data_IF_591674622755
#
_entry.id   IF_591674622755
#
_cell.length_a   1.000
_cell.length_b   1.000
_cell.length_c   1.000
_cell.angle_alpha   90.00
_cell.angle_beta   90.00
_cell.angle_gamma   90.00
#
_symmetry.space_group_name_H-M   'P 1'
#
loop_
_entity.id
_entity.type
_entity.pdbx_description
1 polymer ?
#
# COMPACT_ATOMS: atom_id res chain seq x y z
N UNK A 1 -5.90 -22.20 3.18
CA UNK A 1 -6.33 -22.89 1.83
C UNK A 1 -6.42 -21.82 0.66
N UNK A 2 -7.12 -20.21 1.08
CA UNK A 2 -6.94 -19.07 -0.31
C UNK A 2 -5.12 -18.91 -0.16
N UNK A 3 -4.66 -18.88 0.88
CA UNK A 3 -3.08 -18.53 0.46
C UNK A 3 -2.46 -19.27 -0.51
N UNK A 4 -2.83 -20.40 -0.97
CA UNK A 4 -2.10 -21.12 -2.14
C UNK A 4 -2.99 -20.86 -2.94
N UNK A 5 -4.24 -20.73 -4.00
CA UNK A 5 -4.86 -20.49 -4.92
C UNK A 5 -3.86 -18.78 -5.48
N UNK A 6 -4.20 -17.68 -4.57
CA UNK A 6 -3.49 -16.54 -4.75
C UNK A 6 -1.94 -16.87 -5.07
N UNK A 7 -1.41 -18.01 -4.72
CA UNK A 7 -0.10 -17.94 -4.96
C UNK A 7 0.32 -18.73 -6.23
N UNK A 8 -0.93 -18.96 -6.18
CA UNK A 8 -0.85 -20.29 -7.60
C UNK A 8 -1.06 -19.62 -8.78
N UNK A 9 -1.68 -18.52 -8.37
CA UNK A 9 -2.08 -17.89 -9.47
C UNK A 9 -0.78 -16.38 -10.05
N UNK A 10 -0.49 -15.83 -8.95
CA UNK A 10 0.66 -15.26 -9.02
C UNK A 10 1.19 -15.12 -10.53
N UNK A 11 1.50 -13.69 -10.93
CA UNK A 11 2.72 -13.76 -12.40
C UNK A 11 1.32 -13.96 -13.74
N UNK A 12 0.22 -14.39 -14.07
CA UNK A 12 -0.63 -14.86 -14.98
C UNK A 12 -1.53 -14.37 -14.95
N UNK A 13 -2.40 -13.60 -16.65
CA UNK A 13 -3.20 -13.18 -16.65
C UNK A 13 -4.89 -13.33 -15.16
N UNK A 14 -4.89 -14.19 -15.19
CA UNK A 14 -6.01 -14.78 -14.30
C UNK A 14 -5.26 -13.84 -12.14
N UNK A 15 -4.41 -14.01 -12.21
CA UNK A 15 -4.36 -12.98 -11.18
C UNK A 15 -5.07 -11.74 -10.80
N UNK A 16 -4.93 -10.94 -12.30
CA UNK A 16 -5.44 -9.78 -12.42
C UNK A 16 -7.50 -10.04 -11.91
N UNK A 17 -7.74 -10.75 -12.81
CA UNK A 17 -8.92 -11.21 -12.70
C UNK A 17 -10.02 -11.34 -11.21
N UNK A 18 -8.69 -12.48 -10.61
CA UNK A 18 -8.76 -12.77 -9.11
C UNK A 18 -8.83 -11.27 -8.34
N UNK A 19 -8.38 -10.56 -8.60
CA UNK A 19 -7.77 -9.15 -7.75
C UNK A 19 -9.38 -8.62 -7.83
N UNK A 20 -9.80 -8.27 -9.41
CA UNK A 20 -10.87 -7.46 -9.44
C UNK A 20 -12.31 -8.29 -9.02
N UNK A 21 -12.32 -9.63 -9.08
CA UNK A 21 -13.26 -10.27 -8.26
C UNK A 21 -13.65 -9.88 -6.73
N UNK A 22 -12.14 -10.32 -6.23
CA UNK A 22 -12.01 -9.98 -4.64
C UNK A 22 -12.34 -8.24 -4.17
N UNK A 23 -12.09 -7.30 -5.33
CA UNK A 23 -12.82 -5.84 -5.04
C UNK A 23 -14.30 -5.90 -5.69
N UNK A 24 -14.51 -6.58 -6.56
CA UNK A 24 -16.03 -6.37 -6.43
C UNK A 24 -16.77 -6.93 -5.37
N UNK A 25 -16.90 -8.25 -4.99
CA UNK A 25 -16.98 -9.06 -3.73
C UNK A 25 -16.68 -7.75 -2.46
N UNK A 26 -15.41 -7.12 -2.52
CA UNK A 26 -15.69 -6.25 -1.33
C UNK A 26 -16.57 -5.34 -1.48
N UNK A 27 -16.84 -4.56 -2.59
CA UNK A 27 -17.90 -3.33 -3.04
C UNK A 27 -19.24 -3.45 -2.74
N UNK A 28 -19.91 -4.98 -3.32
CA UNK A 28 -21.01 -5.39 -2.75
C UNK A 28 -21.38 -5.73 -1.61
N UNK A 29 -20.41 -6.41 -0.77
CA UNK A 29 -20.88 -6.58 0.19
C UNK A 29 -20.13 -6.86 1.13
N UNK A 30 -19.60 -4.98 1.88
CA UNK A 30 -18.05 -5.19 2.41
C UNK A 30 -17.98 -6.42 3.81
N UNK A 31 -19.00 -5.82 4.51
CA UNK A 31 -19.42 -6.92 5.76
C UNK A 31 -19.15 -7.90 5.66
N UNK A 32 -19.67 -8.81 4.70
CA UNK A 32 -19.35 -10.44 4.64
C UNK A 32 -18.48 -10.36 4.16
N UNK A 33 -17.63 -9.50 3.06
CA UNK A 33 -16.21 -10.03 2.47
C UNK A 33 -15.41 -10.37 3.95
N UNK A 34 -14.80 -9.20 4.51
CA UNK A 34 -14.83 -9.10 5.63
C UNK A 34 -14.74 -9.70 7.13
N UNK A 35 -16.06 -10.24 6.94
CA UNK A 35 -16.05 -11.35 8.35
C UNK A 35 -15.56 -12.32 7.76
N UNK A 36 -15.85 -12.27 6.10
CA UNK A 36 -15.12 -14.38 5.97
C UNK A 36 -13.93 -14.14 6.06
N UNK A 37 -12.72 -12.90 5.27
CA UNK A 37 -11.50 -12.54 5.64
C UNK A 37 -10.99 -12.68 6.59
N UNK A 38 -12.01 -12.51 7.88
CA UNK A 38 -11.41 -12.02 9.40
C UNK A 38 -11.15 -13.48 10.08
N UNK A 39 -12.10 -14.04 9.66
CA UNK A 39 -12.43 -15.79 10.50
C UNK A 39 -11.38 -16.31 10.01
N UNK A 40 -10.97 -16.72 8.12
CA UNK A 40 -9.87 -16.97 7.19
C UNK A 40 -8.50 -17.02 8.57
N UNK A 41 -8.42 -15.84 8.76
CA UNK A 41 -6.73 -15.18 9.50
C UNK A 41 -6.97 -15.34 10.80
N UNK A 42 -8.35 -15.11 12.24
CA UNK A 42 -7.76 -15.49 12.87
C UNK A 42 -9.11 -16.61 13.44
N UNK A 43 -9.39 -17.26 12.49
CA UNK A 43 -10.14 -18.76 13.02
C UNK A 43 -11.46 -17.97 14.01
N UNK A 44 -11.72 -16.75 14.03
CA UNK A 44 -12.90 -16.44 14.83
C UNK A 44 -13.56 -15.59 14.13
N UNK A 45 -15.02 -15.42 14.48
CA UNK A 45 -16.08 -14.48 13.52
C UNK A 45 -15.72 -12.83 14.59
N UNK A 46 -15.79 -12.34 13.34
CA UNK A 46 -15.57 -10.62 14.13
C UNK A 46 -16.96 -10.36 14.63
N UNK A 47 -16.54 -9.20 15.76
CA UNK A 47 -18.21 -8.80 16.43
C UNK A 47 -17.89 -7.29 16.12
N UNK A 48 -19.25 -6.96 14.85
CA UNK A 48 -19.37 -5.65 14.03
C UNK A 48 -19.68 -4.31 15.22
N UNK A 49 -21.04 -5.75 16.19
CA UNK A 49 -21.76 -4.45 17.15
C UNK A 49 -20.85 -3.91 18.36
N UNK A 50 -20.16 -4.80 18.78
CA UNK A 50 -19.25 -4.21 20.04
C UNK A 50 -17.73 -4.73 20.10
N UNK A 51 -17.16 -4.14 18.96
CA UNK A 51 -15.35 -4.52 18.95
C UNK A 51 -14.81 -4.40 20.22
N UNK A 52 -14.09 -5.41 20.25
CA UNK A 52 -13.17 -5.37 21.87
C UNK A 52 -11.71 -5.08 20.73
N UNK A 53 -11.64 -6.19 19.81
CA UNK A 53 -10.45 -6.44 19.53
C UNK A 53 -9.71 -5.15 18.78
N UNK A 54 -8.25 -4.70 18.74
CA UNK A 54 -7.91 -3.64 17.96
C UNK A 54 -8.34 -4.39 16.11
N UNK A 55 -8.62 -5.58 15.92
CA UNK A 55 -8.14 -6.14 14.26
C UNK A 55 -9.66 -5.96 14.09
N UNK A 56 -10.40 -5.63 15.15
CA UNK A 56 -12.32 -5.55 14.50
C UNK A 56 -12.19 -4.57 14.35
N UNK A 57 -11.58 -3.65 15.50
CA UNK A 57 -12.04 -2.26 15.11
C UNK A 57 -11.07 -1.24 13.59
N UNK A 58 -9.83 -2.24 13.31
CA UNK A 58 -9.48 -1.19 12.02
C UNK A 58 -10.35 -2.03 10.91
N UNK A 59 -10.70 -3.18 10.86
CA UNK A 59 -11.69 -3.45 9.86
C UNK A 59 -12.87 -2.64 9.44
N UNK A 60 -13.90 -2.42 10.98
CA UNK A 60 -14.85 -1.40 10.97
C UNK A 60 -14.36 -0.09 10.07
N UNK A 61 -13.37 0.68 10.76
CA UNK A 61 -12.87 1.81 10.02
C UNK A 61 -12.35 1.61 8.47
N UNK A 62 -11.87 0.60 8.23
CA UNK A 62 -11.51 0.05 6.51
C UNK A 62 -12.83 0.38 5.86
N UNK A 63 -14.23 -0.34 6.63
CA UNK A 63 -15.95 -0.20 6.19
C UNK A 63 -16.44 1.16 5.80
N UNK A 64 -15.99 1.97 7.08
CA UNK A 64 -16.65 3.17 7.42
C UNK A 64 -16.03 3.95 7.26
N UNK A 65 -15.15 4.34 7.78
CA UNK A 65 -14.32 5.90 7.78
C UNK A 65 -13.56 5.78 6.48
N UNK A 66 -12.58 4.34 6.43
CA UNK A 66 -11.47 5.12 5.58
C UNK A 66 -12.00 5.42 4.31
N UNK A 67 -13.04 5.01 3.17
CA UNK A 67 -13.27 5.33 2.04
C UNK A 67 -13.73 6.61 1.86
N UNK A 68 -14.04 7.10 3.28
CA UNK A 68 -14.76 8.73 2.85
C UNK A 68 -13.72 9.49 3.47
N UNK A 69 -12.36 9.15 4.33
CA UNK A 69 -11.93 10.40 4.48
C UNK A 69 -10.55 11.09 4.18
N UNK A 70 -11.07 12.02 3.42
CA UNK A 70 -9.90 12.65 2.94
C UNK A 70 -8.82 13.32 3.58
N UNK A 71 -8.57 12.80 5.27
CA UNK A 71 -7.90 13.15 6.14
C UNK A 71 -6.71 11.80 6.05
N UNK A 72 -7.56 10.87 6.06
CA UNK A 72 -6.85 9.19 6.03
C UNK A 72 -5.99 8.95 4.33
N UNK A 73 -6.77 9.83 3.15
CA UNK A 73 -6.40 9.86 2.13
C UNK A 73 -4.89 10.61 1.92
N UNK A 74 -5.11 11.66 2.50
CA UNK A 74 -3.64 12.57 3.03
C UNK A 74 -2.45 12.04 3.45
N UNK A 75 -2.78 11.68 4.92
CA UNK A 75 -1.82 10.50 5.55
C UNK A 75 -1.32 9.04 5.08
N UNK A 76 -2.20 8.69 4.40
CA UNK A 76 -1.23 7.37 3.22
C UNK A 76 -0.41 7.33 2.48
N UNK A 77 -0.64 8.52 1.73
CA UNK A 77 -0.18 9.02 0.27
C UNK A 77 1.42 9.23 1.45
N UNK A 78 2.09 8.81 1.04
CA UNK A 78 3.82 9.34 1.52
C UNK A 78 4.43 10.47 0.87
N UNK A 79 3.89 10.97 -0.34
CA UNK A 79 3.64 12.38 -0.53
C UNK A 79 3.24 13.73 0.08
N UNK A 80 1.82 13.18 0.33
CA UNK A 80 1.27 14.47 0.96
C UNK A 80 1.06 14.27 2.23
N UNK A 81 1.90 12.88 2.93
CA UNK A 81 2.20 13.35 4.17
C UNK A 81 3.21 14.39 5.18
N UNK A 82 3.78 15.06 3.94
CA UNK A 82 4.39 15.95 4.50
C UNK A 82 3.60 17.41 4.76
N UNK A 83 3.08 17.50 3.60
CA UNK A 83 1.78 18.75 3.87
C UNK A 83 0.85 18.30 4.93
N UNK A 84 0.82 17.27 5.35
CA UNK A 84 -0.35 16.30 6.50
C UNK A 84 0.25 16.83 8.11
N UNK A 85 1.67 16.59 8.11
CA UNK A 85 2.64 16.59 9.58
C UNK A 85 2.72 18.08 9.24
N UNK A 86 2.81 18.89 8.00
CA UNK A 86 3.67 20.40 8.74
C UNK A 86 2.34 20.88 9.28
N UNK A 87 0.85 21.19 8.49
CA UNK A 87 -0.04 21.65 8.80
C UNK A 87 -0.33 20.80 10.33
N UNK A 88 -0.11 20.02 10.75
CA UNK A 88 0.47 19.56 12.40
C UNK A 88 1.49 20.17 13.26
N UNK A 89 1.82 20.93 12.94
CA UNK A 89 3.45 21.11 13.51
C UNK A 89 4.27 20.04 13.63
N UNK A 90 4.08 18.72 13.02
CA UNK A 90 4.96 17.67 13.14
C UNK A 90 5.97 17.63 11.71
N UNK A 91 6.48 18.74 11.20
CA UNK A 91 7.23 18.74 10.15
C UNK A 91 8.72 17.70 9.90
N UNK A 92 8.96 17.89 11.79
CA UNK A 92 10.41 17.39 12.31
C UNK A 92 10.28 15.99 12.58
N UNK A 93 9.02 15.21 12.22
CA UNK A 93 8.97 13.69 11.72
C UNK A 93 8.85 13.36 10.58
N UNK A 94 9.18 14.27 9.46
CA UNK A 94 9.02 13.75 8.31
C UNK A 94 10.02 13.30 7.70
N UNK A 95 9.98 12.38 6.90
CA UNK A 95 11.82 11.97 5.83
C UNK A 95 11.91 12.28 4.67
N UNK A 96 12.89 13.13 4.82
CA UNK A 96 13.80 14.34 3.73
C UNK A 96 13.48 13.61 2.29
N UNK A 97 12.87 14.44 1.72
CA UNK A 97 12.85 13.49 0.00
C UNK A 97 14.18 14.05 -0.96
N UNK A 98 14.55 13.39 -1.49
CA UNK A 98 15.72 13.71 -2.55
C UNK A 98 15.24 13.97 -3.34
N UNK A 99 14.21 13.20 -4.11
CA UNK A 99 13.68 13.31 -5.37
C UNK A 99 12.21 13.10 -5.35
N UNK A 100 11.51 13.80 -6.16
CA UNK A 100 10.29 12.91 -6.31
C UNK A 100 9.94 13.13 -8.01
N UNK A 101 9.19 12.04 -8.53
CA UNK A 101 9.28 11.62 -10.02
C UNK A 101 7.43 10.95 -10.03
N UNK A 102 7.11 11.81 -11.51
CA UNK A 102 5.47 11.26 -11.60
C UNK A 102 5.58 10.40 -12.07
N UNK A 103 6.49 10.08 -13.60
CA UNK A 103 6.62 8.89 -14.04
C UNK A 103 7.77 8.34 -13.87
N UNK A 104 7.60 6.93 -14.31
CA UNK A 104 9.30 5.84 -14.10
C UNK A 104 10.16 6.56 -15.43
N UNK A 105 9.95 7.19 -16.29
CA UNK A 105 11.06 7.67 -17.11
C UNK A 105 11.40 8.94 -17.06
N UNK A 106 11.10 9.48 -15.70
CA UNK A 106 11.26 10.69 -15.33
C UNK A 106 12.66 10.29 -14.58
N UNK A 107 13.04 9.22 -14.32
CA UNK A 107 14.00 8.73 -12.89
C UNK A 107 14.99 8.98 -13.64
N UNK A 108 15.91 9.52 -12.64
CA UNK A 108 17.43 10.10 -12.71
C UNK A 108 17.95 9.84 -12.14
N UNK A 109 19.04 8.80 -12.18
CA UNK A 109 19.96 8.11 -10.77
C UNK A 109 20.96 8.97 -10.63
N UNK A 110 21.51 9.56 -11.66
CA UNK A 110 22.85 10.60 -11.45
C UNK A 110 22.75 11.86 -10.39
N UNK A 111 21.00 12.10 -9.92
CA UNK A 111 20.86 13.50 -9.00
C UNK A 111 20.27 12.79 -7.49
N UNK A 112 21.14 11.59 -7.61
CA UNK A 112 20.59 9.94 -6.03
C UNK A 112 22.15 10.07 -5.87
N UNK A 113 22.26 10.34 -3.98
CA UNK A 113 23.65 8.92 -3.49
C UNK A 113 23.85 8.14 -3.77
N UNK A 114 24.58 7.91 -3.80
CA UNK A 114 25.55 5.79 -3.22
C UNK A 114 24.53 4.65 -2.71
N UNK A 115 23.44 5.49 -1.80
CA UNK A 115 22.49 4.81 -1.12
C UNK A 115 21.03 5.80 -1.24
N UNK A 116 20.23 4.92 -1.28
CA UNK A 116 18.71 5.52 -1.47
C UNK A 116 17.66 4.51 -1.20
N UNK A 117 16.35 4.73 -1.11
CA UNK A 117 15.21 4.21 -0.74
C UNK A 117 14.08 5.09 -1.64
N UNK A 118 13.75 3.86 -2.97
CA UNK A 118 12.62 4.77 -3.90
C UNK A 118 11.01 3.88 -2.98
N UNK A 119 10.35 4.47 -3.05
CA UNK A 119 9.13 4.05 -2.82
C UNK A 119 8.31 4.57 -3.44
N UNK A 120 7.23 4.07 -4.04
CA UNK A 120 5.76 4.48 -4.36
C UNK A 120 4.71 5.40 -3.83
N UNK A 121 4.33 6.22 -3.78
CA UNK A 121 3.91 7.44 -2.68
C UNK A 121 2.45 6.54 -2.36
N UNK A 122 1.51 5.83 -2.97
CA UNK A 122 0.51 5.03 -2.70
C UNK A 122 0.75 3.64 -2.66
N UNK A 123 1.76 2.92 -2.74
CA UNK A 123 2.13 1.66 -2.59
C UNK A 123 2.64 0.84 -1.22
N UNK A 124 2.39 -0.50 -0.97
CA UNK A 124 3.07 -1.00 0.39
C UNK A 124 4.23 -1.95 -0.24
N UNK A 125 4.13 -2.17 -1.01
CA UNK A 125 4.90 -3.53 -1.78
C UNK A 125 6.23 -2.96 -2.91
N UNK A 126 6.02 -1.84 -3.47
CA UNK A 126 7.09 -1.38 -4.27
C UNK A 126 8.23 -0.48 -3.42
N UNK A 127 8.99 -1.33 -2.35
CA UNK A 127 10.08 0.02 -1.81
C UNK A 127 11.59 -0.63 -2.46
N UNK A 128 12.10 -0.07 -3.08
CA UNK A 128 13.44 -0.29 -4.07
C UNK A 128 14.41 0.22 -2.99
N UNK A 129 15.24 -0.71 -2.25
CA UNK A 129 16.29 -0.46 -1.35
C UNK A 129 17.78 -0.51 -1.88
N UNK A 130 18.20 0.45 -2.54
CA UNK A 130 19.71 0.79 -3.42
C UNK A 130 20.60 1.00 -2.33
N UNK A 131 21.32 0.27 -1.62
CA UNK A 131 22.61 0.00 -0.93
C UNK A 131 23.77 0.64 -1.57
N UNK A 132 24.14 0.19 -2.81
CA UNK A 132 24.92 0.43 -3.76
C UNK A 132 24.62 1.07 -5.13
N UNK A 133 24.53 2.01 -5.60
CA UNK A 133 24.39 3.21 -6.94
C UNK A 133 24.87 2.08 -8.09
N UNK A 134 25.79 1.50 -7.86
CA UNK A 134 27.08 0.72 -8.95
C UNK A 134 26.67 -0.63 -8.95
N UNK A 135 25.99 -1.21 -8.28
CA UNK A 135 25.39 -2.50 -8.23
C UNK A 135 23.58 -2.97 -9.12
N UNK A 136 23.42 -2.15 -9.38
CA UNK A 136 22.27 -1.55 -10.09
C UNK A 136 22.15 -0.68 -11.23
N UNK A 137 21.36 -0.44 -12.54
CA UNK A 137 21.45 -0.06 -13.74
C UNK A 137 19.76 1.15 -13.82
N UNK A 138 20.17 1.86 -13.80
CA UNK A 138 18.97 2.76 -14.24
C UNK A 138 17.68 2.54 -14.90
N UNK A 139 17.80 1.57 -15.77
CA UNK A 139 17.35 0.73 -16.67
C UNK A 139 16.62 -0.63 -15.78
N UNK A 140 17.34 -1.07 -14.71
CA UNK A 140 16.38 -2.32 -14.23
C UNK A 140 15.43 -1.57 -13.28
N UNK A 141 16.08 -0.25 -12.47
CA UNK A 141 15.27 0.32 -11.73
C UNK A 141 13.94 0.86 -12.15
N UNK A 142 13.83 0.92 -13.77
CA UNK A 142 12.62 1.65 -14.61
C UNK A 142 12.07 0.97 -14.66
N UNK A 143 12.52 -0.46 -15.03
CA UNK A 143 11.66 -1.73 -15.05
C UNK A 143 10.39 -2.20 -14.07
N UNK A 144 11.63 -1.76 -13.02
CA UNK A 144 10.79 -2.63 -11.74
C UNK A 144 9.60 -1.40 -11.27
N UNK A 145 9.85 -0.38 -11.62
CA UNK A 145 8.83 0.99 -11.59
C UNK A 145 7.66 0.83 -12.32
N UNK A 146 7.55 0.26 -13.46
CA UNK A 146 6.41 0.13 -14.39
C UNK A 146 5.28 -0.95 -13.98
N UNK A 147 5.61 -2.02 -13.43
CA UNK A 147 5.03 -2.83 -12.83
C UNK A 147 4.54 -2.54 -11.09
#
# INVERSE_FOLDING_TARGET
MINSIKQMLRGTPLYVLYKNLQATLFQISPKHFISNKYKQFYDTEMNFSTPQKLSEKMQLLKIYYYPNSKKVAQATDKYKLHTFLQEKGLEHLAVPYLQIYNKPDDFDMSRLPGEFVLKKTNASGLNLIVKDKNKITEKEIKKKLKY
#
